data_IF_936843692041
#
_entry.id   IF_936843692041
#
_cell.length_a   1.000
_cell.length_b   1.000
_cell.length_c   1.000
_cell.angle_alpha   90.00
_cell.angle_beta   90.00
_cell.angle_gamma   90.00
#
_symmetry.space_group_name_H-M   'P 1'
#
loop_
_entity.id
_entity.type
_entity.pdbx_description
1 polymer ?
#
# COMPACT_ATOMS: atom_id res chain seq x y z
N UNK A 1 1.57 3.49 -20.72
CA UNK A 1 1.26 2.99 -19.36
C UNK A 1 2.62 2.14 -18.45
N UNK A 2 3.15 3.37 -17.73
CA UNK A 2 4.51 3.17 -16.83
C UNK A 2 4.27 1.83 -16.22
N UNK A 3 4.39 1.21 -15.64
CA UNK A 3 4.24 0.29 -14.38
C UNK A 3 4.80 0.93 -14.04
N UNK A 4 4.60 0.71 -12.74
CA UNK A 4 5.58 0.97 -11.38
C UNK A 4 5.81 -0.43 -10.71
N UNK A 5 6.87 -0.59 -10.66
CA UNK A 5 7.60 -2.02 -10.05
C UNK A 5 7.77 -1.06 -8.32
N UNK A 6 7.02 -1.68 -7.57
CA UNK A 6 7.17 -1.78 -6.35
C UNK A 6 7.98 -3.03 -5.85
N UNK A 7 9.32 -3.26 -5.55
CA UNK A 7 9.80 -4.11 -5.21
C UNK A 7 10.51 -4.11 -3.71
N UNK A 8 9.95 -5.61 -3.19
CA UNK A 8 10.31 -5.14 -1.74
C UNK A 8 10.13 -3.76 -0.89
N UNK A 9 7.93 -3.51 -0.96
CA UNK A 9 7.79 -3.02 -0.28
C UNK A 9 7.66 -2.84 0.96
N UNK A 10 8.41 -2.00 1.91
CA UNK A 10 8.37 -2.41 3.20
C UNK A 10 6.72 -1.03 3.74
N UNK A 11 6.03 -2.30 4.20
CA UNK A 11 4.94 -1.68 5.05
C UNK A 11 4.67 -2.47 6.54
N UNK A 12 4.21 -1.25 7.45
CA UNK A 12 3.72 -2.06 8.36
C UNK A 12 2.04 -2.07 8.57
N UNK A 13 1.99 -3.66 9.49
CA UNK A 13 0.21 -4.00 9.13
C UNK A 13 0.33 -3.11 10.90
N UNK A 14 -1.51 -2.27 10.77
CA UNK A 14 -1.84 -2.25 12.70
C UNK A 14 -3.39 -2.37 12.32
N UNK A 15 -2.98 -2.84 13.93
CA UNK A 15 -4.89 -3.16 14.47
C UNK A 15 -5.16 -2.69 14.73
N UNK A 16 -6.52 -1.55 14.85
CA UNK A 16 -7.16 -1.58 16.01
C UNK A 16 -8.91 -0.94 15.45
N UNK A 17 -9.27 -0.92 16.64
CA UNK A 17 -10.70 -0.78 16.90
C UNK A 17 -11.69 -1.72 15.95
N UNK A 18 -11.03 -3.04 15.73
CA UNK A 18 -11.15 -3.84 14.48
C UNK A 18 -11.05 -4.02 13.16
N UNK A 19 -10.34 -2.91 12.78
CA UNK A 19 -9.80 -2.73 11.63
C UNK A 19 -7.98 -2.82 11.84
N UNK A 20 -7.77 -3.54 10.01
CA UNK A 20 -6.56 -3.37 9.93
C UNK A 20 -5.80 -2.53 9.14
N UNK A 21 -4.68 -2.20 9.17
CA UNK A 21 -4.65 -0.98 8.32
C UNK A 21 -3.15 -1.32 7.78
N UNK A 22 -3.02 -1.07 6.49
CA UNK A 22 -1.15 -0.77 6.02
C UNK A 22 -0.73 0.56 6.13
N UNK A 23 0.07 0.62 6.78
CA UNK A 23 0.83 2.00 6.73
C UNK A 23 2.27 1.82 5.72
N UNK A 24 2.47 2.73 4.57
CA UNK A 24 3.51 2.62 4.07
C UNK A 24 4.63 4.15 4.06
N UNK A 25 5.44 4.74 4.08
CA UNK A 25 5.80 5.50 4.24
C UNK A 25 6.08 6.21 2.55
N UNK A 26 5.55 6.78 2.39
CA UNK A 26 5.27 7.87 1.39
C UNK A 26 6.93 8.57 0.95
N UNK A 27 7.15 9.11 1.93
CA UNK A 27 8.70 10.32 1.47
C UNK A 27 9.78 9.02 1.28
N UNK A 28 9.41 7.40 1.52
CA UNK A 28 10.93 6.66 0.96
C UNK A 28 10.51 6.15 -0.14
N UNK A 29 9.14 6.16 -0.49
CA UNK A 29 8.65 5.18 -1.61
C UNK A 29 7.85 6.18 -3.30
N UNK A 30 7.65 7.29 -2.75
CA UNK A 30 7.39 8.59 -3.53
C UNK A 30 6.31 8.29 -4.15
N UNK A 31 4.90 7.50 -4.06
CA UNK A 31 3.68 7.52 -4.26
C UNK A 31 3.44 8.15 -5.05
N UNK A 32 2.87 8.50 -5.95
CA UNK A 32 1.82 9.24 -7.12
C UNK A 32 0.20 9.25 -6.91
N UNK A 33 0.10 9.95 -6.17
CA UNK A 33 -1.46 10.77 -6.27
C UNK A 33 -2.17 10.14 -6.45
N UNK A 34 -2.20 10.27 -8.16
CA UNK A 34 -3.01 9.08 -8.69
C UNK A 34 -2.95 7.58 -8.73
N UNK A 35 -2.02 7.09 -8.41
CA UNK A 35 -1.64 5.65 -8.08
C UNK A 35 -2.12 5.16 -6.79
N UNK A 36 -2.46 5.80 -5.30
CA UNK A 36 -2.50 5.95 -4.60
C UNK A 36 -3.37 4.55 -3.74
N UNK A 37 -5.06 4.90 -4.93
CA UNK A 37 -6.25 4.63 -4.58
C UNK A 37 -6.12 3.16 -5.23
N UNK A 38 -5.28 2.70 -6.78
CA UNK A 38 -5.50 1.36 -7.14
C UNK A 38 -4.38 0.64 -6.53
N UNK A 39 -3.20 0.83 -5.44
CA UNK A 39 -2.41 0.75 -4.91
C UNK A 39 -2.78 -0.03 -3.33
N UNK A 40 -3.92 0.99 -3.13
CA UNK A 40 -4.58 0.11 -2.11
C UNK A 40 -6.14 -0.56 -2.57
N UNK A 41 -6.10 -0.63 -3.22
CA UNK A 41 -7.20 -1.86 -3.79
C UNK A 41 -6.63 -3.03 -3.79
N UNK A 42 -5.73 -2.88 -4.57
CA UNK A 42 -4.41 -4.35 -4.73
C UNK A 42 -4.03 -5.06 -3.35
N UNK A 43 -3.49 -3.76 -2.13
CA UNK A 43 -3.07 -4.26 -1.10
C UNK A 43 -3.69 -4.98 -0.29
N UNK A 44 -5.20 -4.29 0.03
CA UNK A 44 -6.35 -4.60 0.62
C UNK A 44 -6.82 -5.92 0.17
N UNK A 45 -6.74 -6.93 -1.13
CA UNK A 45 -7.53 -7.96 -1.67
C UNK A 45 -6.99 -8.55 -0.68
N UNK A 46 -8.61 -9.83 -0.68
CA UNK A 46 -8.52 -10.81 0.79
C UNK A 46 -6.94 -12.05 0.30
N UNK A 47 -6.23 -11.62 -0.73
CA UNK A 47 -5.05 -12.87 -0.68
C UNK A 47 -3.67 -11.91 -0.78
N UNK A 48 -3.64 -10.83 -0.20
CA UNK A 48 -2.45 -9.97 -0.20
C UNK A 48 -2.05 -9.66 1.58
N UNK A 49 -2.53 -9.95 2.32
CA UNK A 49 -2.63 -9.43 4.03
C UNK A 49 -2.47 -10.55 5.04
#
# INVERSE_FOLDING_TARGET
MDKILLENLDFEKHHGLGNDYILINNLKWGIPDDRKADLAKKLCKHHFS
#
